data_IF_786282194847
#
_entry.id   IF_786282194847
#
_cell.length_a   1.000
_cell.length_b   1.000
_cell.length_c   1.000
_cell.angle_alpha   90.00
_cell.angle_beta   90.00
_cell.angle_gamma   90.00
#
_symmetry.space_group_name_H-M   'P 1'
#
loop_
_entity.id
_entity.type
_entity.pdbx_description
1 polymer ?
#
# COMPACT_ATOMS: atom_id res chain seq x y z
N UNK A 1 -6.82 -23.74 -12.91
CA UNK A 1 -5.79 -23.90 -11.61
C UNK A 1 -6.10 -22.30 -11.27
N UNK A 2 -5.86 -21.59 -11.78
CA UNK A 2 -5.72 -20.15 -10.56
C UNK A 2 -7.39 -19.20 -10.05
N UNK A 3 -8.23 -20.07 -11.17
CA UNK A 3 -10.13 -19.94 -10.23
C UNK A 3 -9.85 -20.88 -9.02
N UNK A 4 -9.55 -21.89 -8.94
CA UNK A 4 -9.42 -22.61 -7.82
C UNK A 4 -9.36 -21.83 -6.38
N UNK A 5 -7.63 -21.77 -7.17
CA UNK A 5 -6.79 -21.05 -5.45
C UNK A 5 -7.33 -19.53 -5.68
N UNK A 6 -8.43 -18.68 -6.09
CA UNK A 6 -8.98 -17.43 -5.85
C UNK A 6 -10.02 -17.69 -5.21
N UNK A 7 -10.68 -18.81 -5.70
CA UNK A 7 -11.71 -19.41 -4.59
C UNK A 7 -11.66 -19.72 -3.19
N UNK A 8 -10.50 -20.41 -3.14
CA UNK A 8 -9.90 -20.99 -1.99
C UNK A 8 -9.49 -20.09 -0.70
N UNK A 9 -8.37 -19.04 -1.48
CA UNK A 9 -7.85 -17.95 -0.83
C UNK A 9 -8.36 -16.68 -0.13
N UNK A 10 -9.17 -16.48 -1.08
CA UNK A 10 -9.76 -15.21 -1.16
C UNK A 10 -10.64 -15.21 0.22
N UNK A 11 -11.70 -16.04 0.75
CA UNK A 11 -12.33 -15.86 1.74
C UNK A 11 -11.65 -16.15 2.91
N UNK A 12 -10.96 -16.68 2.97
CA UNK A 12 -9.59 -17.45 4.01
C UNK A 12 -8.91 -15.77 4.56
N UNK A 13 -8.39 -15.09 3.04
CA UNK A 13 -8.31 -14.10 3.07
C UNK A 13 -9.03 -12.76 3.88
N UNK A 14 -10.55 -12.87 3.46
CA UNK A 14 -11.17 -11.63 3.51
C UNK A 14 -11.39 -12.06 5.65
N UNK A 15 -11.76 -13.58 5.96
CA UNK A 15 -11.98 -13.73 7.19
C UNK A 15 -10.63 -12.93 7.98
N UNK A 16 -9.42 -13.78 7.77
CA UNK A 16 -8.21 -12.96 8.60
C UNK A 16 -8.06 -11.27 8.50
N UNK A 17 -8.70 -10.74 7.22
CA UNK A 17 -8.67 -8.84 7.28
C UNK A 17 -9.98 -8.63 8.16
N UNK A 18 -10.73 -9.58 8.27
CA UNK A 18 -11.79 -8.96 8.73
C UNK A 18 -11.88 -9.16 10.34
N UNK A 19 -10.78 -10.15 10.83
CA UNK A 19 -10.65 -10.43 12.15
C UNK A 19 -9.63 -9.36 12.67
N UNK A 20 -8.38 -9.32 11.76
CA UNK A 20 -7.40 -7.94 12.14
C UNK A 20 -8.25 -6.53 12.45
N UNK A 21 -9.10 -6.45 11.24
CA UNK A 21 -9.64 -5.14 11.11
C UNK A 21 -11.05 -5.23 12.63
N UNK A 22 -11.50 -5.82 13.27
CA UNK A 22 -12.03 -5.90 13.95
C UNK A 22 -11.01 -5.79 15.27
N UNK A 23 -10.15 -6.54 15.54
CA UNK A 23 -9.35 -6.21 16.67
C UNK A 23 -8.52 -5.11 16.81
N UNK A 24 -8.33 -3.97 15.64
CA UNK A 24 -7.53 -2.73 15.00
C UNK A 24 -9.16 -1.94 15.94
N UNK A 25 -10.00 -2.05 15.72
CA UNK A 25 -10.91 -1.37 15.85
C UNK A 25 -11.44 -1.48 17.20
N UNK A 26 -11.51 -2.72 18.04
CA UNK A 26 -11.30 -2.61 19.44
C UNK A 26 -10.25 -2.27 19.87
N UNK A 27 -9.21 -2.45 19.59
CA UNK A 27 -8.13 -2.06 20.42
C UNK A 27 -7.27 -0.85 20.17
N UNK A 28 -8.29 0.04 19.33
CA UNK A 28 -8.00 1.80 18.68
C UNK A 28 -7.93 2.76 20.07
N UNK A 29 -8.65 2.67 20.86
CA UNK A 29 -7.61 3.42 22.31
C UNK A 29 -6.61 2.98 22.49
N UNK A 30 -6.17 2.27 22.64
CA UNK A 30 -4.33 1.14 22.63
C UNK A 30 -3.59 2.32 21.90
N UNK A 31 -4.21 1.90 20.63
CA UNK A 31 -3.46 2.23 19.61
C UNK A 31 -2.69 3.28 19.68
N UNK A 32 -4.06 4.35 19.68
CA UNK A 32 -3.74 5.67 19.77
C UNK A 32 -3.11 5.82 21.30
N UNK A 33 -3.42 5.86 22.00
CA UNK A 33 -2.24 5.69 23.21
C UNK A 33 -0.95 5.54 23.03
N UNK A 34 -0.84 4.06 22.40
CA UNK A 34 0.94 3.92 22.34
C UNK A 34 1.55 4.50 21.24
N UNK A 35 0.81 5.08 19.42
CA UNK A 35 1.17 6.03 19.00
C UNK A 35 1.53 7.22 19.05
N UNK A 36 0.47 7.54 19.78
CA UNK A 36 0.46 9.27 20.07
C UNK A 36 0.12 9.67 21.37
N UNK A 37 0.46 9.98 22.51
CA UNK A 37 -0.02 9.69 23.63
C UNK A 37 0.14 11.21 23.82
N UNK A 38 0.68 12.43 23.07
CA UNK A 38 0.43 14.00 23.13
C UNK A 38 -0.62 15.04 22.27
N UNK A 39 -1.17 13.67 22.05
CA UNK A 39 -2.51 14.18 20.76
C UNK A 39 -3.59 15.21 22.19
N UNK A 40 -3.48 16.68 21.51
CA UNK A 40 -4.87 17.41 22.51
C UNK A 40 -6.09 17.00 22.23
N UNK A 41 -6.75 16.00 21.71
CA UNK A 41 -7.80 15.08 21.70
C UNK A 41 -8.02 13.79 21.22
N UNK A 42 -7.62 12.83 21.60
CA UNK A 42 -7.31 11.67 21.83
C UNK A 42 -8.89 10.91 21.35
N UNK A 43 -9.68 11.46 21.72
CA UNK A 43 -11.45 10.77 21.43
C UNK A 43 -11.96 11.31 19.74
N UNK A 44 -11.32 12.13 19.49
CA UNK A 44 -11.08 11.94 17.88
C UNK A 44 -10.56 10.98 16.77
N UNK A 45 -9.29 11.27 17.40
CA UNK A 45 -8.47 9.83 16.74
C UNK A 45 -8.36 8.59 16.97
N UNK A 46 -9.10 8.23 17.94
CA UNK A 46 -9.92 7.00 18.40
C UNK A 46 -11.32 6.88 17.24
N UNK A 47 -11.66 8.27 17.23
CA UNK A 47 -13.12 7.68 15.96
C UNK A 47 -12.61 7.63 14.75
N UNK A 48 -11.29 8.70 14.75
CA UNK A 48 -10.89 8.17 12.73
C UNK A 48 -10.34 6.89 12.79
N UNK A 49 -9.85 6.16 13.74
CA UNK A 49 -9.05 4.86 13.67
C UNK A 49 -9.99 3.77 14.18
N UNK A 50 -11.15 4.24 14.33
CA UNK A 50 -12.25 2.79 14.23
C UNK A 50 -12.63 2.90 12.90
N UNK A 51 -12.50 4.38 12.02
CA UNK A 51 -13.53 4.67 11.16
C UNK A 51 -12.50 3.99 9.30
N UNK A 52 -11.58 3.96 9.91
CA UNK A 52 -10.31 3.85 9.36
C UNK A 52 -10.14 2.35 9.29
N UNK A 53 -10.26 1.66 10.31
CA UNK A 53 -9.73 0.57 10.43
C UNK A 53 -10.59 -0.61 9.56
N UNK A 54 -12.11 -0.08 8.93
CA UNK A 54 -12.69 -0.51 7.84
C UNK A 54 -11.90 -0.84 6.46
N UNK A 55 -10.91 0.33 6.79
CA UNK A 55 -10.33 0.04 4.97
C UNK A 55 -9.27 -0.89 5.00
N UNK A 56 -9.22 -1.40 6.59
CA UNK A 56 -8.05 -2.50 6.19
C UNK A 56 -8.19 -3.87 5.43
N UNK A 57 -9.95 -4.20 5.80
CA UNK A 57 -10.24 -4.89 4.88
C UNK A 57 -10.29 -5.05 3.19
N UNK A 58 -10.59 -3.45 2.65
CA UNK A 58 -11.02 -2.69 1.52
C UNK A 58 -9.42 -2.97 0.81
N UNK A 59 -8.77 -1.98 1.29
CA UNK A 59 -6.88 -2.43 1.30
C UNK A 59 -6.78 -3.81 0.92
N UNK A 60 -6.98 -4.78 2.13
CA UNK A 60 -6.41 -6.11 1.52
C UNK A 60 -7.00 -7.07 0.45
N UNK A 61 -8.52 -6.72 0.25
CA UNK A 61 -9.18 -7.03 -0.94
C UNK A 61 -8.57 -6.56 -2.87
N UNK A 62 -8.28 -4.92 -2.08
CA UNK A 62 -7.77 -4.26 -3.38
C UNK A 62 -6.10 -4.95 -4.04
N UNK A 63 -5.42 -5.10 -2.97
CA UNK A 63 -4.17 -6.01 -2.22
C UNK A 63 -4.02 -7.21 -3.91
N UNK A 64 -5.04 -7.90 -2.90
CA UNK A 64 -5.32 -8.93 -3.30
C UNK A 64 -5.59 -9.24 -5.01
N UNK A 65 -6.65 -8.31 -5.39
CA UNK A 65 -7.17 -8.14 -7.10
C UNK A 65 -6.20 -7.65 -7.62
N UNK A 66 -5.43 -6.47 -7.34
CA UNK A 66 -3.70 -5.83 -8.02
C UNK A 66 -2.92 -7.10 -8.31
N UNK A 67 -2.85 -7.97 -7.31
CA UNK A 67 -1.40 -8.99 -7.52
C UNK A 67 -1.94 -9.96 -8.48
N UNK A 68 -3.36 -10.00 -8.46
CA UNK A 68 -3.84 -11.18 -9.43
C UNK A 68 -4.34 -10.74 -10.68
N UNK A 69 -4.47 -9.48 -10.89
CA UNK A 69 -4.28 -8.73 -12.18
C UNK A 69 -2.99 -8.55 -12.94
N UNK A 70 -2.14 -8.26 -12.18
CA UNK A 70 -0.48 -7.93 -12.21
C UNK A 70 0.06 -9.43 -12.81
N UNK A 71 -0.35 -10.26 -12.09
CA UNK A 71 -0.16 -11.87 -12.57
C UNK A 71 -0.69 -12.09 -13.74
N UNK A 72 -1.94 -11.66 -14.26
CA UNK A 72 -2.43 -11.33 -15.61
C UNK A 72 -1.70 -10.44 -16.73
N UNK A 73 -1.05 -10.04 -16.19
CA UNK A 73 -0.31 -8.39 -17.26
C UNK A 73 -1.26 -7.71 -17.16
N UNK A 74 -2.01 -7.63 -16.46
CA UNK A 74 -3.10 -6.31 -16.15
C UNK A 74 -1.99 -5.40 -15.59
N UNK A 75 -2.11 -4.20 -16.19
CA UNK A 75 -1.37 -3.57 -15.13
C UNK A 75 -2.33 -1.88 -15.17
N UNK A 76 -2.98 -1.59 -15.96
CA UNK A 76 -4.13 -0.40 -15.66
C UNK A 76 -4.59 -0.27 -14.99
N UNK A 77 -5.93 -1.35 -14.39
CA UNK A 77 -6.57 -1.27 -13.60
C UNK A 77 -5.67 -1.46 -11.90
N UNK A 78 -4.88 -2.00 -11.80
CA UNK A 78 -3.62 -1.82 -10.38
C UNK A 78 -3.12 -0.40 -10.53
N UNK A 79 -2.74 0.36 -12.01
CA UNK A 79 -2.18 1.67 -11.82
C UNK A 79 -3.60 2.79 -11.11
N UNK A 80 -5.07 2.39 -11.78
CA UNK A 80 -5.71 3.57 -11.47
C UNK A 80 -6.08 3.42 -9.60
N UNK A 81 -5.74 2.24 -8.99
CA UNK A 81 -6.48 2.25 -7.81
C UNK A 81 -6.24 3.62 -7.26
N UNK A 82 -4.98 4.39 -6.73
CA UNK A 82 -4.46 5.63 -5.87
C UNK A 82 -5.50 6.57 -6.67
N UNK A 83 -5.75 6.68 -7.83
CA UNK A 83 -6.45 7.82 -8.44
C UNK A 83 -7.53 7.69 -8.00
N UNK A 84 -8.10 6.71 -7.85
CA UNK A 84 -9.63 6.52 -7.51
C UNK A 84 -9.77 6.72 -5.82
N UNK A 85 -8.58 6.11 -5.23
CA UNK A 85 -8.67 6.18 -3.55
C UNK A 85 -8.62 7.92 -3.57
N UNK A 86 -7.49 8.66 -3.43
CA UNK A 86 -7.46 9.86 -3.96
C UNK A 86 -8.73 10.79 -4.17
N UNK A 87 -9.59 10.49 -5.41
CA UNK A 87 -10.43 11.24 -5.80
C UNK A 87 -11.59 10.86 -4.33
N UNK A 88 -12.08 10.04 -4.09
CA UNK A 88 -13.11 9.55 -2.81
C UNK A 88 -12.73 10.57 -1.71
N UNK A 89 -11.23 10.44 -1.27
CA UNK A 89 -11.08 11.28 -0.21
C UNK A 89 -11.24 12.99 -0.37
N UNK A 90 -10.92 13.24 -1.83
CA UNK A 90 -10.94 14.63 -2.25
C UNK A 90 -12.66 15.22 -2.32
N UNK A 91 -13.07 14.61 -2.92
CA UNK A 91 -14.67 14.58 -2.80
C UNK A 91 -15.59 14.37 -1.64
N UNK A 92 -15.04 13.53 -1.03
CA UNK A 92 -15.47 13.16 0.23
C UNK A 92 -15.24 14.31 1.70
N UNK A 93 -13.97 14.99 1.57
CA UNK A 93 -13.48 16.37 1.90
C UNK A 93 -14.47 17.30 1.56
N UNK A 94 -14.27 17.85 0.28
CA UNK A 94 -15.17 19.01 -0.02
C UNK A 94 -16.55 18.60 0.25
N UNK A 95 -17.31 17.76 -0.02
CA UNK A 95 -18.74 17.63 0.53
C UNK A 95 -19.06 17.75 1.53
N UNK A 96 -18.63 17.23 2.79
CA UNK A 96 -18.63 17.07 4.15
C UNK A 96 -17.94 17.97 4.87
N UNK A 97 -16.90 18.48 4.64
CA UNK A 97 -15.34 19.42 5.32
C UNK A 97 -16.47 20.54 6.27
N UNK A 98 -17.79 20.82 6.15
CA UNK A 98 -18.53 22.12 6.78
C UNK A 98 -19.26 21.71 7.47
N UNK A 99 -19.47 20.29 7.57
CA UNK A 99 -20.44 19.89 8.67
C UNK A 99 -19.81 18.88 9.52
N UNK A 100 -18.62 17.59 9.29
CA UNK A 100 -17.93 16.64 10.15
C UNK A 100 -16.53 16.95 10.16
N UNK A 101 -15.60 18.14 9.49
CA UNK A 101 -14.36 18.50 9.71
C UNK A 101 -13.41 17.19 9.36
N UNK A 102 -12.67 17.21 10.24
CA UNK A 102 -11.71 15.88 10.15
C UNK A 102 -11.98 14.64 9.68
N UNK A 103 -13.55 14.12 10.62
CA UNK A 103 -14.17 12.74 10.36
C UNK A 103 -14.54 12.98 8.76
N UNK A 104 -14.73 13.77 8.30
CA UNK A 104 -15.14 14.11 6.81
C UNK A 104 -13.95 13.11 5.64
N UNK A 105 -12.57 13.37 6.46
CA UNK A 105 -11.34 13.07 5.54
C UNK A 105 -11.29 11.28 5.97
N UNK A 106 -11.55 10.96 6.99
CA UNK A 106 -12.08 9.61 7.97
C UNK A 106 -12.71 8.58 6.97
N UNK A 107 -14.31 9.35 6.76
CA UNK A 107 -14.86 8.90 5.84
C UNK A 107 -14.43 9.03 4.38
N UNK A 108 -13.67 9.91 3.71
CA UNK A 108 -13.52 9.63 2.40
C UNK A 108 -12.23 8.69 2.01
N UNK A 109 -11.66 8.35 3.50
CA UNK A 109 -10.72 7.06 3.43
C UNK A 109 -11.63 6.11 3.22
N UNK A 110 -12.96 6.16 4.11
CA UNK A 110 -13.16 4.47 4.13
C UNK A 110 -14.13 4.39 2.34
N UNK A 111 -14.40 5.55 1.86
CA UNK A 111 -15.13 5.48 0.59
C UNK A 111 -14.40 5.46 -0.47
N UNK A 112 -12.89 6.41 -0.33
CA UNK A 112 -11.97 6.07 -1.31
C UNK A 112 -11.68 4.45 -1.87
N UNK A 113 -11.50 4.12 -0.30
CA UNK A 113 -10.62 2.59 -0.04
C UNK A 113 -11.92 1.78 -1.12
N UNK A 114 -13.47 2.04 -1.05
CA UNK A 114 -14.61 1.08 -1.67
C UNK A 114 -14.18 1.54 -3.51
N UNK A 115 -13.78 2.68 -3.90
CA UNK A 115 -13.41 2.96 -5.04
C UNK A 115 -12.23 2.30 -5.20
N UNK A 116 -11.53 2.13 -5.00
CA UNK A 116 -9.81 0.90 -4.98
C UNK A 116 -10.59 -0.19 -5.76
N UNK A 117 -11.45 -0.55 -5.15
CA UNK A 117 -12.03 -2.12 -5.19
C UNK A 117 -12.88 -1.85 -6.80
N UNK A 118 -13.75 -0.97 -6.75
CA UNK A 118 -14.79 -0.90 -8.03
C UNK A 118 -13.79 -0.58 -9.49
N UNK A 119 -12.58 0.19 -9.16
CA UNK A 119 -12.49 0.35 -10.11
C UNK A 119 -11.51 -1.04 -11.00
N UNK A 120 -11.28 -2.07 -10.30
CA UNK A 120 -10.52 -3.74 -10.34
C UNK A 120 -11.44 -4.21 -10.81
N UNK A 121 -12.21 -4.46 -10.09
CA UNK A 121 -13.60 -5.20 -9.65
C UNK A 121 -14.15 -5.75 -11.26
N UNK A 122 -14.58 -4.79 -12.11
CA UNK A 122 -14.77 -5.09 -13.66
C UNK A 122 -13.68 -5.71 -14.42
N UNK A 123 -13.02 -5.42 -14.67
CA UNK A 123 -11.49 -6.17 -15.32
C UNK A 123 -10.95 -7.36 -14.97
N UNK A 124 -11.31 -7.59 -12.91
CA UNK A 124 -11.26 -8.60 -12.51
C UNK A 124 -11.91 -9.78 -13.10
N UNK A 125 -13.55 -8.83 -13.05
CA UNK A 125 -14.19 -10.15 -13.13
C UNK A 125 -14.32 -10.70 -14.90
N UNK A 126 -13.73 -9.82 -15.85
CA UNK A 126 -13.64 -10.09 -17.19
C UNK A 126 -12.29 -11.20 -17.25
N UNK A 127 -11.31 -10.98 -16.94
CA UNK A 127 -10.50 -11.92 -16.69
C UNK A 127 -11.07 -12.93 -15.82
N UNK A 128 -11.85 -13.16 -14.57
CA UNK A 128 -11.99 -13.73 -13.53
C UNK A 128 -13.29 -14.48 -13.59
N UNK A 129 -14.01 -14.66 -14.66
CA UNK A 129 -15.56 -14.56 -14.35
C UNK A 129 -15.93 -15.63 -13.09
N UNK A 130 -16.99 -15.02 -12.19
CA UNK A 130 -17.44 -15.55 -10.73
C UNK A 130 -18.57 -16.79 -11.57
N UNK A 131 -17.97 -17.83 -12.01
CA UNK A 131 -19.06 -18.89 -12.20
C UNK A 131 -19.66 -19.46 -11.28
N UNK A 132 -21.35 -19.81 -11.39
CA UNK A 132 -21.98 -20.23 -10.07
C UNK A 132 -21.29 -21.59 -9.37
N UNK A 133 -21.77 -21.64 -7.88
CA UNK A 133 -21.22 -22.37 -7.29
C UNK A 133 -21.58 -23.87 -7.75
N UNK A 134 -20.89 -24.56 -8.72
CA UNK A 134 -20.70 -26.04 -8.98
C UNK A 134 -20.33 -26.84 -7.76
N UNK A 135 -21.06 -27.66 -7.03
CA UNK A 135 -20.60 -27.84 -5.66
C UNK A 135 -19.70 -29.42 -6.19
N UNK A 136 -18.56 -29.45 -6.58
CA UNK A 136 -17.70 -30.35 -6.85
C UNK A 136 -16.98 -30.41 -5.61
N UNK A 137 -16.78 -31.38 -4.89
CA UNK A 137 -16.70 -32.05 -3.71
C UNK A 137 -14.73 -32.22 -3.45
N UNK A 138 -14.21 -31.78 -3.10
CA UNK A 138 -12.62 -31.41 -3.07
C UNK A 138 -11.66 -32.36 -3.49
N UNK A 139 -11.37 -33.21 -4.60
CA UNK A 139 -10.72 -34.20 -4.96
C UNK A 139 -9.64 -33.47 -5.68
N UNK A 140 -8.03 -33.44 -5.06
CA UNK A 140 -7.33 -33.33 -5.58
C UNK A 140 -6.21 -32.71 -4.03
N UNK A 141 -5.62 -33.20 -3.31
CA UNK A 141 -4.08 -32.56 -3.01
C UNK A 141 -3.31 -31.93 -3.40
N UNK A 142 -3.10 -30.46 -3.19
CA UNK A 142 -1.69 -29.80 -3.48
C UNK A 142 -0.67 -30.38 -2.91
N UNK A 143 0.05 -30.91 -3.91
CA UNK A 143 1.41 -31.60 -3.06
C UNK A 143 2.22 -30.15 -2.29
N UNK A 144 2.25 -30.27 -1.27
CA UNK A 144 2.94 -29.59 0.33
C UNK A 144 4.42 -29.05 -0.15
N UNK A 145 4.82 -28.64 -1.37
CA UNK A 145 6.42 -28.55 -1.75
C UNK A 145 5.78 -26.75 -2.21
N UNK A 146 5.68 -26.22 -1.25
CA UNK A 146 6.06 -24.49 -1.58
C UNK A 146 5.81 -23.71 0.03
N UNK A 147 5.59 -24.19 1.39
CA UNK A 147 6.23 -23.17 2.52
C UNK A 147 7.46 -22.32 2.26
N UNK A 148 8.81 -23.28 2.04
CA UNK A 148 10.03 -23.14 2.65
C UNK A 148 10.48 -21.99 1.45
N UNK A 149 10.16 -22.01 0.37
CA UNK A 149 10.68 -21.10 -0.88
C UNK A 149 10.09 -19.91 -0.54
N UNK A 150 8.48 -19.77 -0.35
CA UNK A 150 7.71 -18.82 0.49
C UNK A 150 8.56 -17.79 1.56
N UNK A 151 9.09 -18.67 2.05
CA UNK A 151 9.61 -17.87 3.90
C UNK A 151 10.81 -17.04 3.57
N UNK A 152 12.01 -17.87 2.32
CA UNK A 152 13.24 -17.34 2.31
C UNK A 152 12.87 -16.14 1.40
N UNK A 153 11.91 -15.98 0.53
CA UNK A 153 11.68 -14.67 -0.58
C UNK A 153 10.68 -13.09 0.14
N UNK A 154 10.05 -13.99 1.07
CA UNK A 154 9.13 -13.47 1.33
C UNK A 154 9.25 -12.42 2.94
N UNK A 155 10.82 -13.49 4.05
CA UNK A 155 11.37 -12.76 4.77
C UNK A 155 11.83 -11.34 4.43
N UNK A 156 13.06 -11.08 3.39
CA UNK A 156 13.75 -9.59 3.16
C UNK A 156 12.29 -8.85 2.65
N UNK A 157 11.26 -9.08 2.21
CA UNK A 157 10.27 -8.13 1.78
C UNK A 157 9.51 -8.35 3.04
N UNK A 158 8.95 -8.71 3.65
CA UNK A 158 8.21 -8.58 5.06
C UNK A 158 9.66 -7.47 6.24
N UNK A 159 10.77 -7.83 6.30
CA UNK A 159 11.69 -7.13 6.98
C UNK A 159 11.72 -6.12 6.58
N UNK A 160 11.90 -5.54 5.13
CA UNK A 160 12.05 -4.23 4.21
C UNK A 160 10.90 -3.36 5.06
N UNK A 161 9.62 -3.76 4.54
CA UNK A 161 8.10 -3.61 5.09
C UNK A 161 8.27 -2.95 6.21
N UNK A 162 8.60 -3.16 7.02
CA UNK A 162 8.38 -3.56 8.81
C UNK A 162 9.65 -2.38 9.06
N UNK A 163 10.99 -2.76 8.70
CA UNK A 163 11.81 -1.09 8.88
C UNK A 163 11.50 -0.09 8.27
N UNK A 164 10.85 0.02 7.16
CA UNK A 164 9.88 1.17 6.34
C UNK A 164 8.84 2.16 7.36
N UNK A 165 8.14 0.74 7.88
CA UNK A 165 7.01 1.58 8.71
C UNK A 165 7.55 1.20 10.37
N UNK A 166 8.53 0.95 10.78
CA UNK A 166 9.12 1.04 12.17
C UNK A 166 9.74 3.09 12.06
N UNK A 167 10.07 3.13 10.60
CA UNK A 167 10.33 4.58 10.67
C UNK A 167 9.47 5.89 10.73
N UNK A 168 8.29 5.19 9.92
CA UNK A 168 7.09 6.23 9.91
C UNK A 168 6.46 6.33 11.45
N UNK A 169 6.56 5.31 12.12
CA UNK A 169 5.92 5.14 13.77
C UNK A 169 6.82 5.94 14.50
N UNK A 170 7.93 5.42 14.19
CA UNK A 170 9.16 6.52 15.38
C UNK A 170 9.17 8.10 14.93
N UNK A 171 9.08 8.39 13.39
CA UNK A 171 8.71 9.61 13.38
C UNK A 171 7.49 10.36 14.02
N UNK A 172 6.50 9.74 13.82
CA UNK A 172 5.18 9.98 14.23
C UNK A 172 5.24 10.14 15.56
N UNK A 173 5.68 8.97 16.68
CA UNK A 173 5.75 9.29 17.94
C UNK A 173 6.68 10.37 18.41
N UNK A 174 7.41 10.60 17.58
CA UNK A 174 8.44 11.50 18.16
C UNK A 174 7.39 13.25 17.98
N UNK A 175 6.85 12.87 17.39
CA UNK A 175 6.09 14.08 16.33
C UNK A 175 4.91 14.37 16.99
N UNK A 176 3.83 13.23 17.86
CA UNK A 176 2.84 13.12 18.79
C UNK A 176 2.89 14.13 20.14
N UNK A 177 4.82 14.36 20.47
CA UNK A 177 5.16 15.06 21.71
C UNK A 177 5.45 16.56 21.26
N UNK A 178 5.53 16.79 19.77
CA UNK A 178 5.12 18.58 19.62
C UNK A 178 4.35 19.27 19.45
N UNK A 179 3.85 20.58 19.24
CA UNK A 179 2.72 21.48 18.85
C UNK A 179 1.54 20.45 18.12
N UNK A 180 0.35 20.85 18.64
CA UNK A 180 -1.02 20.56 17.23
C UNK A 180 -0.12 20.57 15.88
N UNK A 181 -0.15 19.64 14.75
CA UNK A 181 -0.71 19.83 13.70
C UNK A 181 1.65 19.58 12.99
N UNK A 182 2.22 18.45 14.04
CA UNK A 182 3.84 18.18 13.57
C UNK A 182 3.26 17.03 12.86
N UNK A 183 2.86 16.21 12.88
CA UNK A 183 2.39 15.07 12.16
C UNK A 183 2.03 15.29 10.48
N UNK A 184 0.99 16.44 10.89
CA UNK A 184 0.56 16.60 9.66
C UNK A 184 1.94 17.69 8.73
N UNK A 185 2.66 18.62 9.26
CA UNK A 185 3.70 18.99 8.67
C UNK A 185 5.02 18.13 8.45
N UNK A 186 4.63 17.24 9.21
CA UNK A 186 5.90 16.15 8.57
C UNK A 186 5.40 15.14 7.49
N UNK A 187 4.56 15.11 7.35
CA UNK A 187 3.88 14.25 6.22
C UNK A 187 3.92 14.96 4.97
N UNK A 188 3.42 16.30 5.01
CA UNK A 188 3.71 17.32 3.60
C UNK A 188 5.28 17.08 3.05
N UNK A 189 6.22 17.43 4.57
CA UNK A 189 7.75 17.62 4.17
C UNK A 189 7.77 16.51 3.62
N UNK A 190 7.34 15.02 3.88
CA UNK A 190 7.89 13.94 2.85
C UNK A 190 7.16 13.89 1.38
N UNK A 191 6.29 14.14 1.36
CA UNK A 191 4.99 14.46 0.08
C UNK A 191 6.58 15.28 -0.54
N UNK A 192 6.78 16.65 -0.21
CA UNK A 192 7.90 17.34 -0.93
C UNK A 192 9.42 16.73 -1.23
N UNK A 193 9.54 16.34 -0.46
CA UNK A 193 11.12 15.50 -0.32
C UNK A 193 10.88 14.30 -1.39
N UNK A 194 9.79 13.93 -1.60
CA UNK A 194 9.54 12.74 -2.55
C UNK A 194 9.49 13.17 -3.62
N UNK A 195 9.47 14.58 -4.50
CA UNK A 195 9.55 14.76 -5.91
C UNK A 195 10.72 15.36 -6.47
N UNK A 196 11.89 15.65 -5.57
CA UNK A 196 13.09 15.13 -5.90
C UNK A 196 13.51 14.47 -5.95
N UNK A 197 13.55 13.50 -4.83
CA UNK A 197 13.76 11.93 -4.89
C UNK A 197 13.25 10.70 -6.11
N UNK A 198 12.20 11.01 -6.78
CA UNK A 198 11.35 10.32 -7.82
C UNK A 198 12.54 10.83 -9.30
N UNK A 199 12.92 12.08 -9.18
CA UNK A 199 13.93 12.58 -10.40
C UNK A 199 15.35 11.86 -9.97
N UNK A 200 16.27 11.97 -9.46
CA UNK A 200 17.08 11.21 -8.91
C UNK A 200 17.04 10.01 -8.47
N UNK A 201 15.90 8.85 -8.48
CA UNK A 201 16.02 7.61 -8.76
C UNK A 201 15.61 7.32 -10.45
N UNK A 202 15.06 8.45 -11.08
CA UNK A 202 14.66 8.20 -12.66
C UNK A 202 16.51 7.91 -13.12
N UNK A 203 16.92 9.15 -12.86
CA UNK A 203 18.06 8.87 -13.17
C UNK A 203 19.28 7.89 -12.91
N UNK A 204 19.12 7.71 -11.98
CA UNK A 204 19.91 6.08 -11.44
C UNK A 204 19.65 5.18 -12.54
N UNK A 205 17.87 4.60 -12.39
CA UNK A 205 17.31 3.85 -13.16
C UNK A 205 17.99 3.70 -14.49
N UNK A 206 18.69 5.03 -15.25
CA UNK A 206 18.94 5.27 -16.49
C UNK A 206 20.22 4.88 -16.68
N UNK A 207 20.93 5.60 -15.60
CA UNK A 207 22.42 5.42 -15.60
C UNK A 207 22.86 3.94 -15.63
N UNK A 208 22.06 2.86 -14.48
CA UNK A 208 22.55 1.70 -13.95
C UNK A 208 22.62 0.93 -14.97
N UNK A 209 21.16 0.58 -15.89
CA UNK A 209 21.77 -0.24 -17.07
C UNK A 209 23.00 -0.08 -18.26
N UNK A 210 23.51 1.07 -18.53
CA UNK A 210 24.27 1.87 -18.72
C UNK A 210 25.93 1.10 -18.61
N UNK A 211 25.83 1.96 -17.10
CA UNK A 211 27.03 1.55 -16.60
C UNK A 211 27.36 -0.19 -16.61
N UNK A 212 26.12 -0.76 -15.92
CA UNK A 212 26.21 -2.31 -15.89
C UNK A 212 26.74 -2.78 -17.43
N UNK A 213 26.04 -2.33 -18.23
CA UNK A 213 26.81 -3.07 -19.97
C UNK A 213 27.93 -2.25 -19.84
N UNK A 214 28.15 -1.00 -19.77
CA UNK A 214 30.04 -0.82 -20.01
C UNK A 214 30.92 -1.69 -19.06
N UNK A 215 30.63 -1.61 -17.71
CA UNK A 215 31.43 -2.54 -17.17
C UNK A 215 31.68 -4.46 -17.48
N UNK A 216 30.16 -5.21 -18.52
CA UNK A 216 30.77 -5.76 -18.91
C UNK A 216 31.51 -6.15 -20.00
N UNK A 217 31.12 -5.13 -20.67
CA UNK A 217 32.45 -5.01 -22.08
C UNK A 217 33.76 -4.44 -21.90
N UNK A 218 33.79 -4.63 -20.67
CA UNK A 218 35.47 -4.68 -20.20
C UNK A 218 35.70 -3.00 -20.41
N UNK A 219 35.12 -2.32 -20.67
CA UNK A 219 35.38 -0.56 -20.84
C UNK A 219 35.25 0.68 -19.94
N UNK A 220 36.45 0.17 -18.90
CA UNK A 220 36.40 0.61 -17.49
C UNK A 220 36.18 2.43 -17.42
N UNK A 221 37.07 3.25 -18.33
CA UNK A 221 37.43 4.35 -18.53
C UNK A 221 35.84 5.22 -19.15
N UNK A 222 35.00 4.32 -20.19
CA UNK A 222 33.53 4.73 -20.75
C UNK A 222 32.43 4.62 -19.22
N UNK A 223 32.42 4.03 -18.97
CA UNK A 223 31.78 3.65 -17.47
C UNK A 223 31.93 5.11 -16.53
N UNK A 224 33.17 5.17 -16.44
CA UNK A 224 33.70 6.74 -15.56
C UNK A 224 33.13 7.61 -15.91
N UNK A 225 33.12 7.91 -17.20
CA UNK A 225 32.97 9.50 -17.80
C UNK A 225 31.45 9.40 -17.69
N UNK A 226 30.41 8.63 -17.95
CA UNK A 226 29.40 8.32 -18.11
C UNK A 226 28.82 9.02 -16.99
N UNK A 227 29.31 8.51 -15.97
CA UNK A 227 28.86 7.92 -14.10
C UNK A 227 29.50 10.00 -13.85
N UNK A 228 30.13 10.03 -14.43
CA UNK A 228 30.71 11.40 -14.07
C UNK A 228 29.89 12.67 -14.58
N UNK A 229 29.18 12.45 -15.91
CA UNK A 229 28.61 13.37 -17.06
C UNK A 229 27.11 13.32 -16.15
N UNK A 230 26.78 12.31 -15.70
CA UNK A 230 25.31 12.11 -15.26
C UNK A 230 25.12 12.58 -13.76
N UNK A 231 26.08 12.62 -13.15
CA UNK A 231 26.50 13.04 -11.65
C UNK A 231 26.32 14.54 -11.91
N UNK A 232 27.06 15.03 -12.89
CA UNK A 232 26.73 16.64 -13.51
C UNK A 232 26.10 17.28 -13.71
N UNK A 233 24.90 16.76 -14.00
CA UNK A 233 23.61 16.87 -14.66
C UNK A 233 22.46 17.00 -13.40
N UNK A 234 23.09 16.28 -12.29
CA UNK A 234 22.00 15.85 -11.17
C UNK A 234 22.43 16.83 -9.91
N UNK A 235 23.67 17.54 -10.13
CA UNK A 235 23.46 19.11 -8.93
C UNK A 235 23.01 20.56 -9.61
#
# INVERSE_FOLDING_TARGET
PVRELVAATLPRLCVGLMAGAGLLMAGAPWVVGVLAPGLADPALAVDCTRLTAVTVLTFGITGYFSAALRAHRSFLPPAGVYVAYNIGIIGMTLALHSLWGVRAAAAGVAVGSLLMILTQLPTFLRLLPLARPRLRRPRRRVPRTAPLLGMAVLAPVVLFVVSRQSQVLVERFLASTLPAGAISHLNYAQKVAQMPMVLSLMICTVTFPVVARAMADGNHMKARQRVERDLALAG
#
